data_IF_151039326963
#
_entry.id   IF_151039326963
#
_cell.length_a   1.000
_cell.length_b   1.000
_cell.length_c   1.000
_cell.angle_alpha   90.00
_cell.angle_beta   90.00
_cell.angle_gamma   90.00
#
_symmetry.space_group_name_H-M   'P 1'
#
loop_
_entity.id
_entity.type
_entity.pdbx_description
1 polymer ?
#
# COMPACT_ATOMS: atom_id res chain seq x y z
N UNK A 1 -19.10 -0.84 -8.72
CA UNK A 1 -20.27 -0.15 -8.33
C UNK A 1 -21.95 -0.14 -8.13
N UNK A 2 -22.79 -0.82 -7.96
CA UNK A 2 -24.03 -0.67 -8.18
C UNK A 2 -24.52 0.59 -9.19
N UNK A 3 -25.12 0.50 -10.26
CA UNK A 3 -25.99 1.38 -10.96
C UNK A 3 -26.47 1.95 -9.84
N UNK A 4 -27.76 2.36 -9.02
CA UNK A 4 -27.68 3.08 -8.54
C UNK A 4 -27.24 3.50 -7.74
N UNK A 5 -26.21 3.45 -7.25
CA UNK A 5 -25.63 4.02 -6.18
C UNK A 5 -24.16 5.09 -7.26
N UNK A 6 -23.91 4.28 -8.44
CA UNK A 6 -22.97 5.60 -9.09
C UNK A 6 -23.55 6.75 -9.23
N UNK A 7 -24.88 7.25 -9.51
CA UNK A 7 -25.31 8.69 -9.39
C UNK A 7 -24.65 9.48 -8.19
N UNK A 8 -24.66 8.79 -7.60
CA UNK A 8 -24.10 9.82 -6.10
C UNK A 8 -22.53 9.93 -5.72
N UNK A 9 -21.64 9.17 -6.82
CA UNK A 9 -20.47 9.31 -6.74
C UNK A 9 -20.28 10.23 -8.22
N UNK A 10 -21.04 11.06 -8.72
CA UNK A 10 -20.47 12.56 -9.93
C UNK A 10 -20.05 12.98 -9.60
N UNK A 11 -19.09 13.81 -10.89
CA UNK A 11 -18.31 15.00 -10.79
C UNK A 11 -18.32 15.82 -11.95
N UNK A 12 -18.44 16.80 -11.87
CA UNK A 12 -17.88 17.50 -13.41
C UNK A 12 -16.51 17.79 -13.09
N UNK A 13 -15.94 17.54 -14.53
CA UNK A 13 -14.82 17.86 -15.34
C UNK A 13 -14.61 18.92 -16.27
N UNK A 14 -13.86 19.69 -16.25
CA UNK A 14 -13.53 20.88 -17.25
C UNK A 14 -11.97 21.03 -17.46
N UNK A 15 -11.98 20.78 -18.65
CA UNK A 15 -10.54 20.58 -19.37
C UNK A 15 -10.11 22.19 -19.73
N UNK A 16 -8.80 22.52 -19.91
CA UNK A 16 -8.51 24.24 -20.05
C UNK A 16 -9.33 24.64 -20.93
N UNK A 17 -9.81 24.27 -21.68
CA UNK A 17 -10.59 25.16 -22.87
C UNK A 17 -12.26 23.94 -23.09
N UNK A 18 -12.34 23.33 -22.34
CA UNK A 18 -13.37 22.94 -22.62
C UNK A 18 -14.55 23.02 -21.62
N UNK A 19 -15.96 22.95 -22.33
CA UNK A 19 -17.10 23.18 -21.14
C UNK A 19 -16.96 21.72 -20.18
N UNK A 20 -18.00 22.04 -19.01
CA UNK A 20 -17.65 21.00 -18.03
C UNK A 20 -19.09 19.68 -18.57
N UNK A 21 -18.13 18.78 -18.07
CA UNK A 21 -18.70 17.21 -18.74
C UNK A 21 -18.62 16.68 -17.33
N UNK A 22 -20.30 15.92 -16.90
CA UNK A 22 -20.61 15.08 -16.15
C UNK A 22 -20.00 13.68 -16.53
N UNK A 23 -19.25 13.09 -15.37
CA UNK A 23 -19.30 11.94 -14.94
C UNK A 23 -19.47 11.50 -14.35
N UNK A 24 -19.80 9.64 -14.21
CA UNK A 24 -20.10 8.87 -12.90
C UNK A 24 -19.25 7.78 -12.88
N UNK A 25 -18.67 7.66 -11.71
CA UNK A 25 -17.82 6.33 -10.93
C UNK A 25 -18.35 5.58 -11.21
N UNK A 26 -17.30 4.64 -12.30
CA UNK A 26 -18.33 2.99 -11.80
C UNK A 26 -17.58 2.07 -10.98
N UNK A 27 -16.20 2.30 -10.53
CA UNK A 27 -15.51 1.70 -9.67
C UNK A 27 -15.67 2.13 -7.99
N UNK A 28 -15.48 1.27 -6.80
CA UNK A 28 -15.29 2.08 -5.61
C UNK A 28 -14.27 3.24 -5.48
N UNK A 29 -15.17 4.35 -5.15
CA UNK A 29 -13.44 5.28 -5.06
C UNK A 29 -13.14 5.69 -3.63
N UNK A 30 -11.91 6.42 -3.95
CA UNK A 30 -10.95 6.81 -2.87
C UNK A 30 -11.99 8.19 -2.28
N UNK A 31 -11.62 7.89 -0.81
CA UNK A 31 -12.25 9.45 -0.26
C UNK A 31 -13.75 9.04 0.73
N UNK A 32 -14.19 7.98 -0.01
CA UNK A 32 -15.74 7.40 0.09
C UNK A 32 -15.73 5.94 1.23
N UNK A 33 -16.68 6.73 2.23
CA UNK A 33 -16.01 6.22 4.02
C UNK A 33 -16.41 4.70 3.59
N UNK A 34 -17.30 3.71 3.34
CA UNK A 34 -17.17 2.69 3.10
C UNK A 34 -16.19 1.94 2.22
N UNK A 35 -15.34 2.54 1.49
CA UNK A 35 -14.36 1.98 0.27
C UNK A 35 -13.52 1.49 1.31
N UNK A 36 -12.91 1.92 1.91
CA UNK A 36 -11.23 0.71 2.75
C UNK A 36 -11.97 -0.84 3.03
N UNK A 37 -13.51 -0.68 3.50
CA UNK A 37 -13.71 -1.58 4.29
C UNK A 37 -14.15 -2.64 3.40
N UNK A 38 -14.84 -2.14 2.54
CA UNK A 38 -14.93 -2.90 0.57
C UNK A 38 -13.94 -3.25 0.15
N UNK A 39 -12.86 -2.53 -0.13
CA UNK A 39 -11.91 -3.30 -1.11
C UNK A 39 -10.89 -4.50 0.27
N UNK A 40 -11.07 -4.32 1.51
CA UNK A 40 -10.16 -5.28 2.14
C UNK A 40 -11.03 -6.31 2.07
N UNK A 41 -12.54 -6.16 2.35
CA UNK A 41 -13.12 -6.99 2.47
C UNK A 41 -13.23 -8.23 0.48
N UNK A 42 -13.04 -7.81 -0.21
CA UNK A 42 -13.16 -8.39 -0.98
C UNK A 42 -11.61 -8.92 -1.41
N UNK A 43 -10.68 -8.01 -0.92
CA UNK A 43 -9.30 -8.64 -1.24
C UNK A 43 -8.65 -9.87 -0.29
N UNK A 44 -9.54 -9.75 0.90
CA UNK A 44 -9.83 -10.83 2.12
C UNK A 44 -9.78 -12.01 1.13
N UNK A 45 -11.53 -12.17 0.61
CA UNK A 45 -12.34 -12.67 0.21
C UNK A 45 -11.40 -13.72 -1.35
N UNK A 46 -10.76 -13.27 -1.90
CA UNK A 46 -9.85 -13.21 -3.20
C UNK A 46 -8.43 -14.01 -2.66
N UNK A 47 -8.03 -13.86 -1.37
CA UNK A 47 -7.27 -14.38 -0.88
C UNK A 47 -7.35 -15.94 -0.32
N UNK A 48 -8.76 -16.14 0.04
CA UNK A 48 -9.55 -17.59 0.70
C UNK A 48 -9.43 -18.07 -0.61
N UNK A 49 -10.09 -17.64 -1.89
CA UNK A 49 -10.77 -18.38 -3.07
C UNK A 49 -9.68 -19.05 -3.62
N UNK A 50 -8.99 -18.23 -4.02
CA UNK A 50 -6.96 -18.33 -5.14
C UNK A 50 -5.80 -18.45 -4.24
N UNK A 51 -6.17 -18.33 -3.25
CA UNK A 51 -4.98 -18.85 -2.24
C UNK A 51 -4.50 -20.04 -1.61
N UNK A 52 -3.34 -20.58 -1.16
CA UNK A 52 -3.03 -21.77 -0.62
C UNK A 52 -4.36 -21.30 1.36
N UNK A 53 -3.99 -21.83 2.10
CA UNK A 53 -4.25 -21.74 3.50
C UNK A 53 -3.06 -20.17 4.41
N UNK A 54 -2.26 -21.01 3.80
CA UNK A 54 -1.30 -19.76 4.06
C UNK A 54 -1.00 -18.53 3.28
N UNK A 55 -1.44 -18.42 1.89
CA UNK A 55 -1.60 -17.07 1.60
C UNK A 55 -2.98 -16.70 1.91
N UNK A 56 -4.09 -17.07 2.54
CA UNK A 56 -5.32 -16.81 2.58
C UNK A 56 -5.17 -15.69 4.13
N UNK A 57 -4.01 -16.62 5.00
CA UNK A 57 -4.31 -16.33 6.60
C UNK A 57 -3.33 -15.05 5.99
N UNK A 58 -2.28 -14.63 5.32
CA UNK A 58 -1.65 -13.77 5.14
C UNK A 58 -2.02 -12.72 4.73
N UNK A 59 -2.65 -12.69 3.67
CA UNK A 59 -3.40 -11.34 3.10
C UNK A 59 -4.61 -10.71 4.57
N UNK A 60 -5.04 -11.71 5.28
CA UNK A 60 -5.81 -11.09 6.26
C UNK A 60 -5.22 -10.46 7.29
N UNK A 61 -3.71 -10.63 7.39
CA UNK A 61 -3.21 -10.44 8.79
C UNK A 61 -2.27 -9.37 8.30
N UNK A 62 -1.60 -9.40 6.81
CA UNK A 62 -0.55 -8.33 6.98
C UNK A 62 -0.31 -7.27 5.82
N UNK A 63 -2.03 -6.92 5.90
CA UNK A 63 -2.14 -5.76 4.74
C UNK A 63 -2.62 -4.78 6.17
N UNK A 64 -1.90 -3.74 5.47
CA UNK A 64 -2.76 -2.27 6.30
C UNK A 64 -3.05 -1.84 5.57
N UNK A 65 -4.63 -1.28 5.29
CA UNK A 65 -5.29 -0.72 4.16
C UNK A 65 -4.81 -1.60 2.59
N UNK A 66 -4.01 -0.60 1.76
CA UNK A 66 -3.36 -1.22 0.55
C UNK A 66 -2.28 -1.29 0.63
N UNK A 67 -1.55 -1.34 1.75
CA UNK A 67 0.23 -2.06 2.01
C UNK A 67 0.09 -3.14 2.36
N UNK A 68 1.08 -4.17 1.92
CA UNK A 68 1.01 -5.50 2.18
C UNK A 68 2.61 -5.08 3.09
N UNK A 69 2.68 -5.83 4.23
CA UNK A 69 4.21 -5.75 4.85
C UNK A 69 4.36 -7.02 6.03
N UNK A 70 5.66 -7.70 5.36
CA UNK A 70 5.68 -8.84 6.09
C UNK A 70 7.05 -9.25 6.37
N UNK A 71 7.96 -10.23 7.23
CA UNK A 71 8.84 -10.60 7.38
C UNK A 71 9.41 -11.92 7.56
N UNK A 72 10.36 -12.37 7.02
CA UNK A 72 10.42 -13.73 6.59
C UNK A 72 12.16 -13.92 7.22
N UNK A 73 12.05 -15.25 7.72
CA UNK A 73 13.74 -15.88 7.97
C UNK A 73 14.73 -16.31 7.14
N UNK A 74 14.19 -16.48 5.85
CA UNK A 74 15.02 -16.88 4.95
C UNK A 74 14.25 -16.18 3.27
N UNK A 75 15.29 -15.35 2.44
CA UNK A 75 14.98 -14.75 1.11
C UNK A 75 14.02 -16.14 0.50
N UNK A 76 14.46 -17.63 0.42
CA UNK A 76 13.16 -18.31 -0.50
C UNK A 76 11.97 -18.59 0.26
N UNK A 77 11.50 -18.45 1.54
CA UNK A 77 10.10 -17.79 2.23
C UNK A 77 9.95 -16.78 1.66
N UNK A 78 10.74 -15.54 1.44
CA UNK A 78 10.04 -14.37 1.22
C UNK A 78 9.33 -14.81 0.00
N UNK A 79 10.55 -14.67 -1.34
CA UNK A 79 10.08 -14.92 -2.54
C UNK A 79 8.65 -15.92 -3.33
N UNK A 80 8.85 -17.20 -2.14
CA UNK A 80 7.65 -18.18 -2.36
C UNK A 80 6.55 -17.45 -1.90
N UNK A 81 6.23 -16.88 -0.73
CA UNK A 81 5.23 -15.81 -0.24
C UNK A 81 4.58 -14.75 -0.93
N UNK A 82 6.02 -13.99 -1.63
CA UNK A 82 5.99 -12.62 -2.59
C UNK A 82 4.73 -13.25 -3.89
N UNK A 83 5.56 -14.52 -4.28
CA UNK A 83 4.74 -15.30 -5.51
C UNK A 83 3.44 -15.62 -4.99
N UNK A 84 3.05 -16.36 -4.37
CA UNK A 84 2.14 -16.84 -3.82
C UNK A 84 0.99 -15.89 -4.11
N UNK A 85 0.99 -14.53 -3.08
CA UNK A 85 0.24 -13.58 -2.94
C UNK A 85 -0.38 -12.79 -4.18
N UNK A 86 0.99 -12.54 -4.91
CA UNK A 86 0.76 -11.92 -6.49
C UNK A 86 -0.37 -12.49 -7.02
N UNK A 87 0.33 -14.26 -7.27
CA UNK A 87 -0.62 -15.20 -8.38
C UNK A 87 -2.04 -15.50 -7.63
N UNK A 88 -2.08 -15.21 -6.27
CA UNK A 88 -3.76 -15.24 -5.75
C UNK A 88 -4.76 -14.06 -6.03
N UNK A 89 -3.60 -13.29 -5.83
CA UNK A 89 -4.71 -11.39 -5.58
C UNK A 89 -5.01 -10.80 -6.89
N UNK A 90 -3.87 -11.40 -7.68
CA UNK A 90 -4.34 -10.71 -9.17
C UNK A 90 -5.16 -11.31 -9.92
N UNK A 91 -5.99 -12.94 -9.67
CA UNK A 91 -6.88 -13.41 -9.72
C UNK A 91 -8.30 -12.24 -9.29
N UNK A 92 -8.68 -11.56 -8.58
CA UNK A 92 -9.43 -10.44 -8.07
C UNK A 92 -8.83 -9.16 -8.60
N UNK A 93 -7.80 -9.08 -9.70
CA UNK A 93 -7.53 -7.92 -10.15
C UNK A 93 -6.94 -6.71 -9.02
N UNK A 94 -6.12 -7.35 -8.40
CA UNK A 94 -5.61 -6.90 -6.95
C UNK A 94 -3.68 -7.02 -7.33
N UNK A 95 -3.21 -6.23 -8.25
CA UNK A 95 -2.05 -6.09 -8.48
C UNK A 95 -1.07 -5.24 -7.88
N UNK A 96 0.02 -6.29 -7.32
CA UNK A 96 0.72 -5.97 -6.02
C UNK A 96 2.28 -5.32 -6.67
N UNK A 97 2.45 -3.88 -6.34
CA UNK A 97 3.11 -3.10 -6.89
C UNK A 97 4.32 -2.49 -6.23
N UNK A 98 5.15 -1.99 -6.54
CA UNK A 98 6.42 -1.04 -6.00
C UNK A 98 6.77 -1.86 -4.88
N UNK A 99 6.97 -3.02 -4.83
CA UNK A 99 7.92 -4.08 -3.78
C UNK A 99 9.69 -3.39 -3.09
N UNK A 100 9.08 -3.29 -1.75
CA UNK A 100 10.43 -2.97 -1.44
C UNK A 100 11.11 -4.11 -0.68
N UNK A 101 12.41 -4.58 -0.40
CA UNK A 101 12.88 -5.18 0.45
C UNK A 101 14.67 -5.16 1.17
N UNK A 102 14.84 -5.46 2.12
CA UNK A 102 16.22 -5.74 2.24
C UNK A 102 17.03 -6.31 1.65
N UNK A 103 16.27 -7.07 1.05
CA UNK A 103 17.04 -8.19 0.07
C UNK A 103 17.26 -8.11 -1.24
N UNK A 104 18.16 -7.75 -2.15
CA UNK A 104 18.38 -7.54 -3.56
C UNK A 104 17.81 -8.34 -4.28
N UNK A 105 18.18 -9.97 -3.79
CA UNK A 105 17.64 -11.26 -4.67
C UNK A 105 16.16 -10.76 -4.60
N UNK A 106 15.37 -11.09 -3.31
CA UNK A 106 14.16 -10.43 -3.11
C UNK A 106 13.57 -9.83 -4.45
N UNK A 107 14.05 -8.75 -4.38
CA UNK A 107 13.42 -7.66 -5.34
C UNK A 107 13.68 -7.94 -6.29
N UNK A 108 14.83 -8.70 -6.69
CA UNK A 108 15.07 -8.76 -8.38
C UNK A 108 14.24 -9.91 -8.71
N UNK A 109 13.83 -11.00 -7.87
CA UNK A 109 13.15 -12.07 -8.41
C UNK A 109 11.53 -11.58 -8.08
N UNK A 110 10.48 -10.57 -7.43
CA UNK A 110 9.72 -10.25 -7.35
C UNK A 110 9.82 -9.42 -7.84
N UNK A 111 10.22 -8.36 -8.32
CA UNK A 111 10.03 -7.23 -8.89
C UNK A 111 10.38 -7.49 -10.57
N UNK A 112 10.98 -8.32 -10.90
CA UNK A 112 11.14 -9.00 -12.36
C UNK A 112 9.54 -9.34 -12.90
N UNK A 113 9.20 -9.83 -11.81
CA UNK A 113 7.70 -10.27 -12.38
C UNK A 113 6.71 -9.05 -12.74
N UNK A 114 6.74 -8.42 -12.49
CA UNK A 114 6.22 -6.98 -12.45
C UNK A 114 7.05 -5.84 -13.09
N UNK A 115 7.33 -5.84 -14.07
CA UNK A 115 7.72 -4.84 -15.10
C UNK A 115 7.54 -3.57 -15.35
N UNK A 116 6.41 -3.00 -14.07
CA UNK A 116 5.69 -1.62 -15.07
C UNK A 116 6.50 -0.62 -13.86
N UNK A 117 6.46 -1.51 -12.46
CA UNK A 117 7.04 0.22 -11.62
C UNK A 117 8.17 -0.39 -10.55
N UNK A 118 9.61 -0.81 -11.11
CA UNK A 118 10.62 -0.82 -10.41
C UNK A 118 11.36 0.29 -9.59
N UNK A 119 11.08 0.24 -8.05
CA UNK A 119 11.54 1.30 -7.90
C UNK A 119 13.35 0.56 -6.95
N UNK A 120 13.88 0.43 -8.45
CA UNK A 120 15.55 -0.10 -8.15
C UNK A 120 15.99 1.11 -6.93
N UNK A 121 16.88 0.20 -6.32
CA UNK A 121 18.01 1.00 -5.52
C UNK A 121 17.99 2.38 -5.09
N UNK A 122 16.62 2.66 -4.71
CA UNK A 122 16.41 3.87 -3.55
C UNK A 122 16.87 3.23 -2.32
N UNK A 123 18.02 3.36 -1.80
CA UNK A 123 18.19 3.21 -0.04
C UNK A 123 17.55 3.43 1.29
N UNK A 124 16.13 4.27 0.61
CA UNK A 124 15.11 4.76 1.47
C UNK A 124 13.51 4.18 0.81
N UNK A 125 12.92 3.60 1.60
CA UNK A 125 11.19 3.14 1.31
C UNK A 125 10.59 4.32 2.21
N UNK A 126 9.24 4.02 2.21
CA UNK A 126 8.21 4.14 3.00
C UNK A 126 7.55 3.20 3.17
N UNK A 127 6.88 2.71 4.75
CA UNK A 127 6.42 1.87 5.43
C UNK A 127 5.50 2.35 6.07
N UNK A 128 4.12 2.94 6.15
CA UNK A 128 3.13 3.09 7.02
C UNK A 128 3.61 4.51 7.86
N UNK A 129 3.83 5.39 6.64
CA UNK A 129 4.16 6.80 6.66
C UNK A 129 5.59 6.74 7.43
N UNK A 130 7.08 5.85 8.14
CA UNK A 130 7.48 5.89 8.33
C UNK A 130 9.02 5.90 7.04
N UNK A 131 10.31 6.68 7.56
CA UNK A 131 10.95 6.41 6.24
C UNK A 131 11.57 4.69 6.54
N UNK A 132 11.80 3.95 5.71
CA UNK A 132 12.95 2.64 6.19
C UNK A 132 14.03 2.50 5.45
N UNK A 133 15.05 2.75 5.63
CA UNK A 133 16.55 2.19 5.18
C UNK A 133 16.62 0.61 4.90
N UNK A 134 16.51 0.38 3.76
CA UNK A 134 16.43 -0.76 3.58
C UNK A 134 17.71 -1.60 3.40
N UNK A 135 18.81 -0.89 3.32
CA UNK A 135 19.85 -1.84 3.46
C UNK A 135 20.91 -1.82 5.19
N UNK A 136 20.17 -0.64 5.82
CA UNK A 136 20.59 -0.58 7.21
C UNK A 136 19.56 -2.05 7.99
N UNK A 137 18.20 -2.37 7.24
CA UNK A 137 17.24 -2.35 7.58
C UNK A 137 16.56 -1.62 9.44
N UNK A 138 16.36 -0.35 9.32
CA UNK A 138 16.26 0.46 10.38
C UNK A 138 14.97 1.56 9.51
N UNK A 139 14.11 1.96 10.51
CA UNK A 139 12.93 2.35 10.86
C UNK A 139 13.57 3.75 10.99
N UNK A 140 13.13 4.78 10.45
CA UNK A 140 12.78 6.52 11.01
C UNK A 140 12.20 7.36 10.60
N UNK A 141 11.75 8.81 11.35
CA UNK A 141 11.02 9.84 11.27
C UNK A 141 11.71 10.63 10.43
N UNK A 142 11.28 11.92 9.84
CA UNK A 142 11.74 12.94 9.70
C UNK A 142 11.22 14.00 10.33
N UNK A 143 11.72 14.83 11.11
CA UNK A 143 11.83 15.40 12.33
C UNK A 143 11.38 17.36 11.67
N UNK A 144 10.35 17.99 10.80
CA UNK A 144 10.14 19.10 10.00
C UNK A 144 10.24 20.07 11.22
N UNK A 145 11.06 20.79 11.84
CA UNK A 145 11.25 22.17 12.73
C UNK A 145 11.39 21.62 14.75
N UNK A 146 12.44 20.89 14.59
CA UNK A 146 13.11 20.99 15.78
C UNK A 146 13.89 22.62 15.99
N UNK A 147 13.31 23.26 15.85
CA UNK A 147 13.52 24.49 16.58
C UNK A 147 14.26 24.53 18.19
N UNK A 148 15.79 24.18 18.47
CA UNK A 148 15.20 23.93 19.83
C UNK A 148 15.34 25.53 20.57
N UNK A 149 13.77 25.34 20.85
CA UNK A 149 13.67 26.65 22.26
C UNK A 149 14.27 25.91 23.14
N UNK A 150 16.17 25.99 23.33
CA UNK A 150 16.57 26.58 24.95
C UNK A 150 15.41 26.85 25.51
N UNK A 151 14.07 26.88 26.32
CA UNK A 151 13.14 26.73 26.99
C UNK A 151 14.10 26.70 28.10
N UNK A 152 15.00 27.36 28.76
CA UNK A 152 15.12 27.38 30.02
C UNK A 152 14.20 27.34 30.87
N UNK A 153 14.10 25.83 31.66
CA UNK A 153 13.45 25.85 32.55
C UNK A 153 13.17 26.62 33.88
N UNK A 154 12.71 28.02 33.70
CA UNK A 154 12.81 28.90 35.14
C UNK A 154 11.18 28.30 35.47
N UNK A 155 11.49 27.68 36.97
CA UNK A 155 10.53 27.17 37.65
C UNK A 155 9.70 28.25 38.20
N UNK A 156 8.43 28.33 37.75
CA UNK A 156 6.64 28.98 38.53
C UNK A 156 6.26 28.31 38.61
N UNK A 157 5.71 27.59 39.75
CA UNK A 157 4.70 27.18 40.56
C UNK A 157 3.51 28.18 40.64
N UNK A 158 2.23 27.75 39.87
CA UNK A 158 0.70 28.31 40.47
C UNK A 158 0.10 26.97 40.07
#
# INVERSE_FOLDING_TARGET
MHKDDARFHRFLWKGPSSEPVLYEMTGVVFGDSPSPCQAQYVRNLTGEEYGTEETAFRVKRFFYMDDYSDSHDSEEDAIRIAIGLMNALKEGNFNLTKWSSNSANVLNVVGGVNLTERIIGEEEAKVLGLRWNTKKDTLGFTLKNFSEQNTALRGGAF
#
